data_IF_366151843006
#
_entry.id   IF_366151843006
#
_cell.length_a   1.000
_cell.length_b   1.000
_cell.length_c   1.000
_cell.angle_alpha   90.00
_cell.angle_beta   90.00
_cell.angle_gamma   90.00
#
_symmetry.space_group_name_H-M   'P 1'
#
loop_
_entity.id
_entity.type
_entity.pdbx_description
1 polymer ?
#
# COMPACT_ATOMS: atom_id res chain seq x y z
N UNK A 1 27.56 -15.12 1.95
CA UNK A 1 28.67 -13.87 3.11
C UNK A 1 27.15 -12.89 3.62
N UNK A 2 27.44 -12.27 4.77
CA UNK A 2 27.06 -11.32 5.18
C UNK A 2 27.04 -10.10 4.46
N UNK A 3 25.81 -9.40 4.21
CA UNK A 3 25.82 -8.21 3.87
C UNK A 3 25.71 -7.11 4.83
N UNK A 4 27.06 -5.97 4.45
CA UNK A 4 27.34 -4.87 5.41
C UNK A 4 26.39 -4.66 5.26
N UNK A 5 26.08 -4.07 6.94
CA UNK A 5 24.87 -2.71 6.99
C UNK A 5 25.82 -1.67 7.16
N UNK A 6 25.33 -0.29 6.09
CA UNK A 6 26.29 0.59 6.81
C UNK A 6 25.60 1.65 7.66
N UNK A 7 26.04 2.42 8.45
CA UNK A 7 25.12 4.03 9.24
C UNK A 7 25.07 5.12 8.58
N UNK A 8 24.31 5.85 8.33
CA UNK A 8 24.22 7.38 7.91
C UNK A 8 23.71 7.80 8.79
N UNK A 9 24.35 9.10 9.13
CA UNK A 9 23.52 10.17 10.26
C UNK A 9 22.72 11.77 9.04
N UNK A 10 21.45 11.64 8.97
CA UNK A 10 21.07 12.36 7.55
C UNK A 10 20.78 14.01 9.23
N UNK A 11 21.32 14.59 8.80
CA UNK A 11 21.45 16.10 9.40
C UNK A 11 20.72 17.57 8.61
N UNK A 12 20.22 18.12 9.92
CA UNK A 12 18.93 19.16 9.59
C UNK A 12 17.42 18.25 8.70
N UNK A 13 16.64 17.14 8.73
CA UNK A 13 15.65 16.85 8.32
C UNK A 13 14.47 18.19 8.71
N UNK A 14 14.39 18.53 7.94
CA UNK A 14 12.98 19.14 8.06
C UNK A 14 12.25 18.71 8.91
N UNK A 15 11.54 19.61 9.77
CA UNK A 15 10.08 19.44 10.73
C UNK A 15 9.09 19.06 10.00
N UNK A 16 8.44 19.27 8.41
CA UNK A 16 7.49 18.40 7.61
C UNK A 16 7.98 17.51 7.44
N UNK A 17 9.53 16.79 7.55
CA UNK A 17 9.74 15.57 7.19
C UNK A 17 9.79 14.70 7.96
N UNK A 18 9.85 15.00 9.24
CA UNK A 18 9.80 14.27 10.47
C UNK A 18 8.46 13.61 11.06
N UNK A 19 7.36 15.25 10.87
CA UNK A 19 6.49 14.74 11.22
C UNK A 19 5.89 13.39 10.06
N UNK A 20 5.90 13.87 8.59
CA UNK A 20 5.10 12.84 7.93
C UNK A 20 5.44 11.27 8.27
N UNK A 21 7.32 11.30 8.59
CA UNK A 21 6.90 9.79 8.37
C UNK A 21 7.38 9.15 9.94
N UNK A 22 6.78 9.91 11.12
CA UNK A 22 6.51 9.51 12.42
C UNK A 22 4.51 9.78 12.26
N UNK A 23 3.97 9.86 11.52
CA UNK A 23 2.74 9.67 11.38
C UNK A 23 2.46 8.64 10.46
N UNK A 24 3.82 8.17 9.36
CA UNK A 24 3.48 6.94 8.63
C UNK A 24 3.71 5.60 9.53
N UNK A 25 5.03 5.61 10.49
CA UNK A 25 5.37 4.72 11.17
C UNK A 25 4.18 4.51 12.00
N UNK A 26 3.27 5.33 12.68
CA UNK A 26 2.02 4.98 13.69
C UNK A 26 1.31 4.55 12.90
N UNK A 27 0.69 4.90 11.71
CA UNK A 27 -0.01 4.53 10.77
C UNK A 27 -0.13 3.07 10.04
N UNK A 28 1.31 2.39 10.52
CA UNK A 28 2.11 1.49 9.74
C UNK A 28 1.80 0.03 10.60
N UNK A 29 2.07 0.75 12.12
CA UNK A 29 2.77 -0.26 13.15
C UNK A 29 4.47 -0.47 13.11
N UNK A 30 5.08 0.59 12.65
CA UNK A 30 6.48 0.43 11.71
C UNK A 30 7.38 1.74 12.75
N UNK A 31 8.60 0.75 12.75
CA UNK A 31 9.44 1.74 13.35
C UNK A 31 9.78 2.55 12.58
N UNK A 32 10.22 4.26 13.41
CA UNK A 32 10.62 5.41 12.91
C UNK A 32 12.21 4.57 11.87
N UNK A 33 12.59 3.96 11.80
CA UNK A 33 14.24 3.64 11.21
C UNK A 33 13.49 2.89 9.85
N UNK A 34 12.41 1.84 10.15
CA UNK A 34 11.76 1.13 9.03
C UNK A 34 11.40 2.19 7.71
N UNK A 35 10.51 3.06 8.25
CA UNK A 35 9.98 4.00 7.47
C UNK A 35 10.65 4.53 6.77
N UNK A 36 11.75 5.34 7.26
CA UNK A 36 12.77 5.75 6.89
C UNK A 36 13.60 5.42 5.89
N UNK A 37 13.68 4.05 6.53
CA UNK A 37 14.39 3.28 5.15
C UNK A 37 14.18 2.91 3.77
N UNK A 38 12.22 2.78 3.91
CA UNK A 38 11.77 2.17 2.87
C UNK A 38 11.77 4.05 2.02
N UNK A 39 11.20 5.17 2.71
CA UNK A 39 11.55 5.94 1.80
C UNK A 39 12.74 6.62 1.28
N UNK A 40 13.89 6.09 2.39
CA UNK A 40 15.17 6.50 1.17
C UNK A 40 15.25 5.19 0.05
N UNK A 41 14.66 3.90 0.13
CA UNK A 41 14.84 2.97 -0.95
C UNK A 41 13.90 3.27 -2.15
N UNK A 42 12.87 4.13 -1.64
CA UNK A 42 11.96 4.40 -2.86
C UNK A 42 12.46 5.83 -3.77
N UNK A 43 13.12 6.77 -2.86
CA UNK A 43 13.58 8.25 -3.54
C UNK A 43 15.04 7.69 -4.04
N UNK A 44 15.46 6.43 -3.97
CA UNK A 44 16.86 6.23 -4.37
C UNK A 44 16.64 5.15 -5.81
N UNK A 45 15.38 4.83 -5.88
CA UNK A 45 14.99 4.15 -6.86
C UNK A 45 15.20 2.82 -6.60
N UNK A 46 15.50 2.10 -5.57
CA UNK A 46 15.84 0.61 -5.00
C UNK A 46 14.94 -0.31 -3.86
N UNK A 47 13.78 0.59 -4.96
CA UNK A 47 12.39 -0.31 -3.83
C UNK A 47 11.79 -0.93 -4.63
N UNK A 48 11.49 -2.41 -4.38
CA UNK A 48 11.20 -3.33 -5.04
C UNK A 48 9.53 -2.59 -5.31
N UNK A 49 9.09 -2.88 -6.35
CA UNK A 49 7.17 -2.00 -6.47
C UNK A 49 6.86 -3.20 -5.51
N UNK A 50 6.15 -2.51 -4.85
CA UNK A 50 5.14 -3.59 -3.87
C UNK A 50 4.23 -3.81 -5.00
N UNK A 51 4.07 -5.12 -5.29
CA UNK A 51 2.93 -5.55 -6.29
C UNK A 51 2.10 -5.93 -5.23
N UNK A 52 1.11 -4.59 -5.00
CA UNK A 52 0.10 -5.27 -4.23
C UNK A 52 -0.82 -6.07 -5.38
N UNK A 53 -1.14 -7.74 -4.35
CA UNK A 53 -1.75 -8.64 -5.40
C UNK A 53 -3.30 -8.70 -4.98
N UNK A 54 -3.60 -7.94 -3.79
CA UNK A 54 -5.04 -7.21 -3.39
C UNK A 54 -5.62 -6.43 -3.82
N UNK A 55 -7.48 -6.13 -3.40
CA UNK A 55 -7.94 -5.34 -3.11
C UNK A 55 -8.15 -4.25 -2.17
N UNK A 56 -7.56 -4.92 -1.12
CA UNK A 56 -7.83 -4.74 0.73
C UNK A 56 -7.94 -2.82 0.71
N UNK A 57 -7.29 -2.18 -0.14
CA UNK A 57 -7.17 -0.63 -0.37
C UNK A 57 -8.38 0.45 -1.04
N UNK A 58 -9.18 -0.88 -1.73
CA UNK A 58 -10.28 -0.39 -2.17
C UNK A 58 -11.60 -0.86 -0.96
N UNK A 59 -11.39 -1.45 -0.43
CA UNK A 59 -12.46 -2.11 0.72
C UNK A 59 -13.57 -0.97 1.14
N UNK A 60 -14.33 -1.03 1.34
CA UNK A 60 -15.30 0.12 1.97
C UNK A 60 -15.26 1.28 1.13
N UNK A 61 -14.38 1.30 -0.31
CA UNK A 61 -14.46 2.55 -0.74
C UNK A 61 -15.66 2.87 -1.99
N UNK A 62 -16.18 1.57 -1.99
CA UNK A 62 -17.57 1.58 -3.35
C UNK A 62 -18.39 3.04 -3.34
N UNK A 63 -18.45 2.95 -4.41
CA UNK A 63 -19.71 4.46 -4.35
C UNK A 63 -20.56 3.88 -4.91
N UNK A 64 -21.90 4.44 -4.86
CA UNK A 64 -23.02 3.45 -5.76
C UNK A 64 -23.58 3.91 -7.08
N UNK A 65 -23.37 2.91 -7.90
CA UNK A 65 -23.44 3.27 -9.32
C UNK A 65 -25.03 1.90 -9.96
N UNK A 66 -25.74 2.81 -10.37
CA UNK A 66 -26.91 2.16 -10.86
C UNK A 66 -26.67 0.92 -12.20
N UNK A 67 -25.81 1.51 -12.89
CA UNK A 67 -24.86 0.32 -13.98
C UNK A 67 -24.35 -0.95 -13.54
N UNK A 68 -23.27 -0.23 -12.74
CA UNK A 68 -22.76 -1.35 -12.30
C UNK A 68 -23.82 -2.56 -11.50
N UNK A 69 -24.57 -1.82 -10.52
CA UNK A 69 -25.38 -2.68 -9.78
C UNK A 69 -26.75 -3.67 -10.91
N UNK A 70 -26.87 -2.86 -11.96
CA UNK A 70 -27.66 -3.22 -12.85
C UNK A 70 -26.98 -4.67 -13.38
N UNK A 71 -25.48 -4.28 -13.76
CA UNK A 71 -24.69 -5.45 -14.72
C UNK A 71 -24.22 -6.67 -13.34
N UNK A 72 -24.30 -6.28 -12.18
CA UNK A 72 -23.39 -6.96 -11.46
C UNK A 72 -24.94 -8.58 -11.18
N UNK A 73 -26.25 -7.82 -10.98
CA UNK A 73 -27.50 -8.46 -11.12
C UNK A 73 -27.61 -9.40 -12.27
N UNK A 74 -26.95 -8.86 -13.22
CA UNK A 74 -27.13 -9.90 -14.88
C UNK A 74 -26.20 -10.97 -14.49
N UNK A 75 -24.90 -10.50 -14.02
CA UNK A 75 -23.98 -11.50 -13.89
C UNK A 75 -24.23 -12.36 -12.89
N UNK A 76 -25.21 -12.07 -11.93
CA UNK A 76 -25.07 -13.52 -10.27
C UNK A 76 -26.35 -14.47 -10.48
N UNK A 77 -26.87 -14.15 -11.83
CA UNK A 77 -27.85 -15.37 -12.25
C UNK A 77 -27.30 -16.43 -12.66
N UNK A 78 -27.31 -17.30 -11.85
CA UNK A 78 -27.14 -18.88 -12.28
C UNK A 78 -28.09 -19.38 -13.49
N UNK A 79 -26.89 -19.82 -14.47
CA UNK A 79 -27.33 -20.76 -15.59
C UNK A 79 -27.23 -22.22 -15.18
N UNK A 80 -28.60 -22.96 -15.04
CA UNK A 80 -28.43 -24.41 -14.24
C UNK A 80 -27.57 -24.89 -15.32
N UNK A 81 -27.73 -25.17 -16.79
CA UNK A 81 -27.15 -26.15 -17.47
C UNK A 81 -25.88 -25.67 -17.69
N UNK A 82 -25.20 -24.27 -17.20
CA UNK A 82 -23.52 -24.59 -16.91
C UNK A 82 -23.26 -24.80 -15.37
N UNK A 83 -24.27 -24.60 -14.62
CA UNK A 83 -23.62 -25.55 -12.99
C UNK A 83 -24.11 -27.00 -12.25
N UNK A 84 -24.44 -27.68 -13.82
CA UNK A 84 -24.82 -28.74 -13.35
C UNK A 84 -23.78 -29.92 -12.84
#
# INVERSE_FOLDING_TARGET
>A
MKKASGQYTIRKVPASVDAALRAKARRQGKSLNAVALEALRTGAGVAEQVRHRDLDSFFGSWVPDEAADKALKDQRRIDPDLWA
#
